data_IF_757655979549
#
_entry.id   IF_757655979549
#
_cell.length_a   1.000
_cell.length_b   1.000
_cell.length_c   1.000
_cell.angle_alpha   90.00
_cell.angle_beta   90.00
_cell.angle_gamma   90.00
#
_symmetry.space_group_name_H-M   'P 1'
#
loop_
_entity.id
_entity.type
_entity.pdbx_description
1 polymer ?
#
# COMPACT_ATOMS: atom_id res chain seq x y z
N UNK A 1 31.05 -13.04 3.76
CA UNK A 1 30.09 -11.71 4.15
C UNK A 1 29.64 -12.50 4.61
N UNK A 2 28.14 -12.23 5.56
CA UNK A 2 26.74 -12.36 6.38
C UNK A 2 25.99 -11.60 6.47
N UNK A 3 25.07 -11.23 5.99
CA UNK A 3 24.18 -10.45 5.68
C UNK A 3 22.76 -11.07 6.43
N UNK A 4 21.89 -10.21 7.59
CA UNK A 4 21.14 -10.68 8.04
C UNK A 4 20.31 -9.51 8.21
N UNK A 5 18.57 -9.89 7.86
CA UNK A 5 17.44 -8.83 7.56
C UNK A 5 16.79 -9.20 8.77
N UNK A 6 15.75 -8.39 8.96
CA UNK A 6 14.87 -8.33 10.52
C UNK A 6 13.91 -6.55 10.08
N UNK A 7 13.21 -7.61 10.84
CA UNK A 7 11.77 -6.06 10.99
C UNK A 7 11.99 -5.76 12.42
N UNK A 8 12.74 -6.05 13.43
CA UNK A 8 12.60 -5.78 15.09
C UNK A 8 14.10 -6.14 14.52
N UNK A 9 14.78 -4.63 14.57
CA UNK A 9 16.25 -4.11 15.33
C UNK A 9 16.62 -4.13 16.59
N UNK A 10 15.52 -3.93 17.65
CA UNK A 10 15.82 -3.71 18.84
C UNK A 10 15.48 -5.02 19.68
N UNK A 11 15.02 -6.59 18.70
CA UNK A 11 14.98 -7.31 19.43
C UNK A 11 16.24 -7.97 19.17
N UNK A 12 16.82 -8.09 18.35
CA UNK A 12 18.40 -8.67 18.28
C UNK A 12 18.74 -8.11 19.57
N UNK A 13 20.03 -9.55 19.79
CA UNK A 13 21.09 -9.13 20.92
C UNK A 13 21.54 -8.41 20.84
N UNK A 14 22.22 -7.48 21.91
CA UNK A 14 22.80 -6.25 21.70
C UNK A 14 24.56 -6.74 21.29
N UNK A 15 24.55 -7.84 22.14
CA UNK A 15 26.13 -8.98 21.65
C UNK A 15 26.05 -9.06 20.04
N UNK A 16 24.87 -9.11 19.18
CA UNK A 16 25.07 -9.76 17.62
C UNK A 16 25.50 -7.96 17.28
N UNK A 17 25.23 -6.91 17.74
CA UNK A 17 25.38 -5.83 17.35
C UNK A 17 26.72 -5.14 17.94
N UNK A 18 27.76 -5.83 18.25
CA UNK A 18 29.30 -5.17 18.23
C UNK A 18 30.34 -5.41 16.90
N UNK A 19 30.79 -4.83 16.97
CA UNK A 19 32.24 -4.61 15.99
C UNK A 19 32.75 -6.19 15.57
N UNK A 20 32.72 -6.51 14.88
CA UNK A 20 33.13 -7.65 13.93
C UNK A 20 32.10 -8.74 14.19
N UNK A 21 31.02 -8.12 14.30
CA UNK A 21 29.11 -9.66 14.03
C UNK A 21 28.78 -8.28 13.19
N UNK A 22 27.69 -8.07 13.43
CA UNK A 22 26.42 -7.23 12.94
C UNK A 22 27.29 -5.55 13.33
N UNK A 23 27.92 -5.22 12.76
CA UNK A 23 28.51 -3.92 12.92
C UNK A 23 27.78 -2.52 12.39
N UNK A 24 27.59 -3.26 11.19
CA UNK A 24 26.59 -2.16 10.11
C UNK A 24 25.71 -2.85 9.87
N UNK A 25 24.70 -1.46 10.29
CA UNK A 25 22.94 -1.61 9.87
C UNK A 25 22.35 -0.50 8.96
N UNK A 26 21.79 -1.22 8.24
CA UNK A 26 21.45 -0.35 6.95
C UNK A 26 19.50 -0.41 6.84
N UNK A 27 19.01 0.85 7.30
CA UNK A 27 17.91 1.01 7.51
C UNK A 27 16.72 1.51 5.96
N UNK A 28 16.20 0.24 5.89
CA UNK A 28 15.40 0.28 4.54
C UNK A 28 14.17 1.31 4.98
N UNK A 29 13.89 2.35 4.57
CA UNK A 29 12.68 2.68 4.61
C UNK A 29 11.42 3.31 3.70
N UNK A 30 10.27 3.49 4.20
CA UNK A 30 9.30 3.59 2.85
C UNK A 30 10.07 3.94 1.96
N UNK A 31 9.38 3.29 0.28
CA UNK A 31 10.10 4.28 -0.82
C UNK A 31 9.41 5.04 -1.11
N UNK A 32 10.27 6.00 -1.83
CA UNK A 32 9.45 7.74 -2.66
C UNK A 32 8.76 7.16 -3.92
N UNK A 33 8.66 8.57 -4.50
CA UNK A 33 7.45 8.16 -5.65
C UNK A 33 8.59 7.16 -6.70
N UNK A 34 9.94 8.00 -6.73
CA UNK A 34 10.53 6.91 -8.26
C UNK A 34 11.11 5.58 -7.72
N UNK A 35 11.44 5.05 -6.69
CA UNK A 35 11.38 3.65 -5.95
C UNK A 35 10.04 2.89 -5.95
N UNK A 36 9.04 3.54 -5.72
CA UNK A 36 7.57 3.00 -6.14
C UNK A 36 7.42 2.69 -7.50
N UNK A 37 7.67 3.44 -8.71
CA UNK A 37 7.94 3.47 -9.72
C UNK A 37 8.48 1.88 -10.19
N UNK A 38 10.25 2.24 -9.93
CA UNK A 38 10.71 1.02 -10.15
C UNK A 38 10.74 -0.46 -9.63
N UNK A 39 9.88 -0.84 -8.25
CA UNK A 39 9.35 -1.66 -7.51
C UNK A 39 8.48 -2.21 -8.68
N UNK A 40 7.42 -1.29 -9.32
CA UNK A 40 6.21 -1.80 -9.86
C UNK A 40 6.28 -1.94 -11.05
N UNK A 41 7.23 -1.49 -11.76
CA UNK A 41 8.37 -2.23 -12.92
C UNK A 41 8.58 -3.41 -12.57
N UNK A 42 9.62 -3.90 -11.60
CA UNK A 42 10.01 -5.53 -11.52
C UNK A 42 8.60 -5.84 -11.43
N UNK A 43 7.52 -6.08 -10.76
CA UNK A 43 6.42 -6.58 -10.30
C UNK A 43 5.47 -6.72 -11.78
N UNK A 44 5.72 -5.35 -12.38
CA UNK A 44 4.57 -5.75 -13.87
C UNK A 44 5.21 -6.57 -14.64
N UNK A 45 6.85 -6.59 -14.56
CA UNK A 45 7.59 -7.05 -15.96
C UNK A 45 6.87 -8.46 -16.84
N UNK A 46 6.28 -9.68 -15.72
CA UNK A 46 5.47 -10.37 -16.36
C UNK A 46 4.27 -10.28 -16.75
N UNK A 47 3.40 -9.01 -16.56
CA UNK A 47 2.44 -8.81 -16.83
C UNK A 47 2.22 -8.51 -17.92
N UNK A 48 1.18 -8.69 -18.59
CA UNK A 48 0.59 -7.88 -20.13
C UNK A 48 -0.22 -6.72 -19.62
N UNK A 49 0.44 -5.51 -19.57
CA UNK A 49 -0.30 -4.34 -19.69
C UNK A 49 -1.17 -4.17 -20.44
N UNK A 50 -1.73 -2.66 -20.69
CA UNK A 50 -2.94 -2.81 -21.52
C UNK A 50 -1.72 -1.29 -21.88
N UNK A 51 -1.88 -0.28 -23.10
CA UNK A 51 -1.26 0.69 -23.39
C UNK A 51 -1.73 2.36 -22.50
N UNK A 52 -3.25 1.85 -21.98
CA UNK A 52 -3.86 3.14 -21.35
C UNK A 52 -2.73 2.91 -19.57
N UNK A 53 -2.04 2.06 -19.44
CA UNK A 53 -1.50 1.56 -18.14
C UNK A 53 -0.37 2.76 -17.81
N UNK A 54 -0.17 3.40 -16.88
CA UNK A 54 0.64 4.67 -16.64
C UNK A 54 1.03 4.92 -14.81
N UNK A 55 2.83 3.68 -15.07
CA UNK A 55 2.92 3.70 -13.71
C UNK A 55 3.30 4.48 -12.81
N UNK A 56 4.10 5.57 -13.20
CA UNK A 56 4.33 7.04 -12.94
C UNK A 56 2.57 7.52 -11.88
N UNK A 57 1.85 7.59 -12.67
CA UNK A 57 0.57 8.07 -11.90
C UNK A 57 -0.27 7.46 -10.86
N UNK A 58 0.31 5.61 -10.64
CA UNK A 58 -0.02 4.66 -10.26
C UNK A 58 1.01 4.94 -9.02
N UNK A 59 1.85 4.98 -9.22
CA UNK A 59 3.48 5.54 -8.15
C UNK A 59 2.70 6.67 -6.86
N UNK A 60 2.33 7.73 -7.73
CA UNK A 60 1.91 8.93 -6.84
C UNK A 60 0.61 8.19 -6.19
N UNK A 61 0.25 8.11 -6.44
CA UNK A 61 -1.57 7.34 -5.90
C UNK A 61 -1.35 6.83 -4.73
N UNK A 62 -0.42 6.15 -4.59
CA UNK A 62 0.57 4.46 -4.01
C UNK A 62 1.31 5.37 -2.72
N UNK A 63 0.83 6.81 -2.40
CA UNK A 63 1.52 6.69 -0.70
C UNK A 63 2.16 5.90 0.04
N UNK A 64 2.78 5.96 0.88
CA UNK A 64 3.27 4.93 2.10
C UNK A 64 3.11 3.67 1.99
N UNK A 65 2.86 3.19 0.56
CA UNK A 65 3.24 1.83 0.34
C UNK A 65 4.38 1.06 -0.18
N UNK A 66 4.61 0.08 1.11
CA UNK A 66 6.15 -0.71 0.93
C UNK A 66 5.83 -1.55 -0.41
N UNK A 67 7.19 -2.21 -0.58
CA UNK A 67 7.06 -3.32 -1.72
C UNK A 67 6.57 -4.20 -1.50
N UNK A 68 5.83 -4.52 -0.51
CA UNK A 68 4.98 -5.79 -0.36
C UNK A 68 4.07 -5.77 -0.50
N UNK A 69 3.25 -4.41 -0.63
CA UNK A 69 2.07 -3.64 -0.41
C UNK A 69 1.89 -3.33 -2.33
N UNK A 70 3.16 -3.13 -3.01
CA UNK A 70 2.86 -2.55 -4.13
C UNK A 70 2.68 -4.00 -4.88
N UNK A 71 3.66 -5.12 -4.68
CA UNK A 71 3.61 -6.71 -4.95
C UNK A 71 1.78 -7.09 -5.39
N UNK A 72 1.33 -7.26 -3.63
CA UNK A 72 -0.24 -7.12 -3.40
C UNK A 72 -1.17 -6.65 -4.35
N UNK A 73 -0.86 -4.86 -4.50
CA UNK A 73 -1.56 -4.67 -5.51
C UNK A 73 -1.12 -4.71 -6.76
N UNK A 74 -0.02 -5.36 -7.75
CA UNK A 74 -0.07 -5.86 -8.67
C UNK A 74 -1.22 -7.17 -8.81
N UNK A 75 -0.90 -8.30 -8.17
CA UNK A 75 -1.66 -9.60 -7.83
C UNK A 75 -3.33 -9.05 -7.89
N UNK A 76 -3.70 -7.84 -7.09
CA UNK A 76 -4.70 -7.78 -7.35
C UNK A 76 -5.44 -7.09 -8.26
N UNK A 77 -5.19 -6.15 -8.43
CA UNK A 77 -5.06 -5.65 -10.51
C UNK A 77 -4.74 -7.17 -11.85
N UNK A 78 -4.09 -7.85 -11.32
CA UNK A 78 -4.00 -8.96 -12.19
C UNK A 78 -5.69 -10.06 -11.98
N UNK A 79 -6.09 -10.05 -10.92
CA UNK A 79 -7.30 -10.61 -10.15
C UNK A 79 -8.27 -10.62 -10.78
N UNK A 80 -8.34 -9.11 -10.25
CA UNK A 80 -9.67 -8.47 -11.01
C UNK A 80 -9.70 -8.31 -12.64
N UNK A 81 -8.34 -8.36 -13.53
CA UNK A 81 -8.74 -8.94 -14.85
C UNK A 81 -9.17 -9.57 -14.90
N UNK A 82 -8.77 -10.58 -14.11
CA UNK A 82 -9.56 -12.25 -14.52
C UNK A 82 -10.52 -12.52 -13.78
N UNK A 83 -11.07 -12.22 -12.68
CA UNK A 83 -12.68 -11.81 -12.33
C UNK A 83 -13.73 -11.17 -13.69
N UNK A 84 -13.28 -9.98 -14.13
CA UNK A 84 -14.35 -9.13 -15.18
C UNK A 84 -14.23 -10.06 -16.41
N UNK A 85 -13.40 -10.96 -16.59
CA UNK A 85 -13.32 -11.78 -17.82
C UNK A 85 -14.03 -13.18 -17.56
N UNK A 86 -13.83 -13.78 -16.39
CA UNK A 86 -14.49 -15.03 -16.46
C UNK A 86 -15.83 -15.24 -16.74
N UNK A 87 -16.77 -13.95 -16.30
CA UNK A 87 -18.02 -13.93 -17.05
C UNK A 87 -17.89 -13.98 -18.92
N UNK A 88 -16.91 -13.93 -19.18
CA UNK A 88 -16.53 -14.49 -20.59
C UNK A 88 -16.19 -15.69 -21.09
N UNK A 89 -16.11 -16.71 -20.00
CA UNK A 89 -15.35 -18.11 -20.65
C UNK A 89 -17.04 -18.72 -20.01
N UNK A 90 -17.29 -19.72 -21.17
CA UNK A 90 -18.42 -20.79 -21.05
C UNK A 90 -17.65 -21.78 -20.04
N UNK A 91 -18.66 -22.16 -19.02
CA UNK A 91 -17.96 -22.42 -17.89
C UNK A 91 -18.05 -23.98 -18.46
N UNK A 92 -18.35 -24.39 -19.56
CA UNK A 92 -18.83 -25.54 -20.60
C UNK A 92 -17.89 -26.45 -21.19
N UNK A 93 -16.62 -25.92 -21.54
CA UNK A 93 -15.64 -25.73 -22.39
C UNK A 93 -14.14 -26.44 -21.10
N UNK A 94 -13.96 -27.11 -20.98
CA UNK A 94 -12.58 -27.87 -20.45
C UNK A 94 -11.35 -27.19 -20.81
N UNK A 95 -11.07 -26.38 -21.76
CA UNK A 95 -10.15 -25.96 -22.60
C UNK A 95 -10.34 -24.62 -22.46
N UNK A 96 -9.35 -23.77 -21.47
CA UNK A 96 -9.08 -22.40 -21.42
C UNK A 96 -8.32 -21.88 -23.02
N UNK A 97 -8.93 -21.69 -24.28
CA UNK A 97 -9.04 -20.84 -25.25
C UNK A 97 -7.39 -19.87 -25.10
N UNK A 98 -6.27 -20.34 -25.73
CA UNK A 98 -5.16 -19.70 -25.55
C UNK A 98 -5.15 -18.57 -26.02
N UNK A 99 -6.22 -18.36 -26.96
CA UNK A 99 -6.76 -16.35 -28.01
C UNK A 99 -6.99 -15.79 -26.33
N UNK A 100 -7.83 -16.33 -25.64
CA UNK A 100 -8.72 -15.50 -24.81
C UNK A 100 -7.29 -14.76 -23.58
N UNK A 101 -6.32 -16.07 -23.22
CA UNK A 101 -5.16 -15.76 -22.40
C UNK A 101 -4.42 -14.63 -23.40
N UNK A 102 -4.49 -14.63 -24.68
CA UNK A 102 -3.60 -13.97 -25.44
C UNK A 102 -4.24 -12.22 -25.50
N UNK A 103 -5.85 -12.40 -25.21
CA UNK A 103 -6.48 -10.78 -24.68
C UNK A 103 -6.56 -10.63 -23.26
N UNK A 104 -5.88 -10.72 -22.96
CA UNK A 104 -5.65 -10.59 -21.35
C UNK A 104 -4.85 -9.24 -20.60
N UNK A 105 -5.23 -8.20 -21.16
CA UNK A 105 -4.33 -7.26 -20.44
C UNK A 105 -5.19 -6.61 -19.34
N UNK A 106 -4.23 -6.50 -18.10
CA UNK A 106 -4.43 -5.75 -17.32
C UNK A 106 -4.40 -4.46 -17.53
N UNK A 107 -5.69 -3.57 -17.19
CA UNK A 107 -6.03 -1.83 -17.63
C UNK A 107 -6.02 -1.03 -16.29
N UNK A 108 -6.08 0.02 -16.62
CA UNK A 108 -5.73 1.14 -15.19
C UNK A 108 -6.73 1.19 -14.15
N UNK A 109 -8.50 0.80 -14.84
CA UNK A 109 -9.10 0.50 -13.57
C UNK A 109 -8.81 -0.34 -13.22
N UNK A 110 -8.17 -1.67 -13.69
CA UNK A 110 -8.33 -2.50 -12.39
C UNK A 110 -6.84 -2.60 -11.26
N UNK A 111 -5.71 -1.33 -11.87
CA UNK A 111 -5.06 -0.90 -11.05
C UNK A 111 -5.62 0.00 -9.62
N UNK A 112 -6.75 1.16 -10.20
CA UNK A 112 -7.21 1.73 -9.24
C UNK A 112 -8.39 1.26 -8.65
N UNK A 113 -8.95 0.20 -8.68
CA UNK A 113 -9.77 -0.85 -8.04
C UNK A 113 -9.23 -1.79 -7.04
N UNK A 114 -7.82 -2.22 -7.31
CA UNK A 114 -6.77 -2.60 -6.27
C UNK A 114 -6.32 -1.86 -5.66
N UNK A 115 -6.09 -0.82 -5.54
CA UNK A 115 -5.42 0.25 -5.10
C UNK A 115 -6.74 0.51 -4.14
N UNK A 116 -8.03 0.55 -4.07
CA UNK A 116 -8.56 1.09 -3.29
C UNK A 116 -9.22 0.17 -2.60
N UNK A 117 -8.68 -1.18 -2.65
CA UNK A 117 -9.17 -2.27 -2.19
C UNK A 117 -7.60 -2.95 -1.15
N UNK A 118 -6.40 -1.81 -1.55
CA UNK A 118 -4.99 -2.40 -0.67
C UNK A 118 -4.69 -1.49 0.16
N UNK A 119 -4.73 -1.49 1.71
CA UNK A 119 -4.73 -0.04 2.25
C UNK A 119 -2.66 -0.48 2.85
N UNK A 120 -2.60 0.49 2.21
CA UNK A 120 -0.56 0.33 2.91
C UNK A 120 -0.45 0.12 4.35
N UNK A 121 0.71 -1.04 4.48
CA UNK A 121 0.98 -1.36 5.63
C UNK A 121 1.80 -0.65 6.85
N UNK A 122 2.04 -0.11 5.99
CA UNK A 122 2.70 1.19 7.45
C UNK A 122 1.46 2.26 7.89
N UNK A 123 0.51 2.40 7.20
CA UNK A 123 -0.71 2.88 8.00
C UNK A 123 -1.25 2.10 9.25
N UNK A 124 -1.31 0.45 9.07
CA UNK A 124 -1.88 -0.71 9.94
C UNK A 124 -0.91 -0.23 10.99
N UNK A 125 -0.10 0.04 11.09
CA UNK A 125 0.87 0.68 12.55
C UNK A 125 0.66 1.56 13.16
N UNK A 126 -0.28 2.54 12.61
CA UNK A 126 -0.83 4.00 13.15
C UNK A 126 -2.51 3.59 12.91
N UNK A 127 -2.77 2.17 12.64
CA UNK A 127 -4.40 2.46 13.29
C UNK A 127 -4.14 2.66 14.63
N UNK A 128 -4.23 3.94 15.35
CA UNK A 128 -5.01 4.76 16.95
C UNK A 128 -6.70 4.20 16.60
N UNK A 129 -6.89 2.72 17.03
CA UNK A 129 -8.25 3.08 17.67
C UNK A 129 -8.82 4.47 17.88
N UNK A 130 -9.60 4.38 16.80
CA UNK A 130 -10.56 5.60 17.45
C UNK A 130 -11.25 5.59 18.48
N UNK A 131 -10.97 6.24 19.72
CA UNK A 131 -11.48 5.73 20.92
C UNK A 131 -13.03 6.15 20.80
N UNK A 132 -14.20 5.47 20.49
CA UNK A 132 -15.51 6.14 21.00
C UNK A 132 -15.85 7.12 22.12
N UNK A 133 -14.94 8.06 22.31
CA UNK A 133 -15.04 9.33 23.18
C UNK A 133 -15.91 10.44 22.87
N UNK A 134 -16.56 10.82 22.81
CA UNK A 134 -17.80 11.90 22.88
C UNK A 134 -17.38 13.07 23.10
N UNK A 135 -17.17 14.44 22.78
CA UNK A 135 -17.08 15.48 23.54
C UNK A 135 -17.90 16.03 24.88
N UNK A 136 -19.69 15.37 24.46
CA UNK A 136 -20.38 14.70 25.99
C UNK A 136 -19.74 14.04 27.05
N UNK A 137 -19.21 13.39 26.49
CA UNK A 137 -18.66 11.91 27.73
C UNK A 137 -17.64 12.80 28.52
N UNK A 138 -16.97 14.02 28.22
CA UNK A 138 -16.47 14.67 29.37
C UNK A 138 -17.05 15.39 29.94
N UNK A 139 -16.99 15.49 31.12
CA UNK A 139 -18.13 17.04 32.48
C UNK A 139 -17.40 17.83 32.54
N UNK A 140 -17.64 19.10 32.39
CA UNK A 140 -16.98 20.51 32.47
C UNK A 140 -15.94 21.10 31.08
N UNK A 141 -15.29 22.10 32.00
CA UNK A 141 -14.36 22.32 31.28
C UNK A 141 -14.62 23.30 29.99
N UNK A 142 -15.97 24.01 29.46
CA UNK A 142 -16.41 24.53 28.43
C UNK A 142 -15.49 25.16 27.52
N UNK A 143 -14.64 26.14 28.09
CA UNK A 143 -13.79 27.31 27.81
C UNK A 143 -12.47 26.41 26.95
N UNK A 144 -12.05 25.36 27.48
CA UNK A 144 -10.95 24.47 26.93
C UNK A 144 -11.68 23.69 26.02
N UNK A 145 -12.75 23.44 25.60
CA UNK A 145 -13.33 22.74 24.59
C UNK A 145 -13.31 23.29 23.33
N UNK A 146 -13.77 24.46 24.02
CA UNK A 146 -13.98 25.52 22.65
C UNK A 146 -12.75 26.36 22.05
N UNK A 147 -11.84 26.59 23.20
CA UNK A 147 -10.49 26.46 22.44
C UNK A 147 -9.83 25.69 21.56
N UNK A 148 -9.96 24.36 22.01
CA UNK A 148 -9.15 23.49 20.89
C UNK A 148 -10.17 22.77 20.10
N UNK A 149 -11.36 23.43 19.92
CA UNK A 149 -12.21 22.74 18.80
C UNK A 149 -12.01 24.18 17.80
N UNK A 150 -11.42 25.40 18.20
CA UNK A 150 -11.34 26.30 17.79
C UNK A 150 -10.22 26.22 16.65
N UNK A 151 -8.84 25.76 17.62
CA UNK A 151 -7.14 25.49 17.60
C UNK A 151 -7.58 24.05 16.17
N UNK A 152 -8.33 23.71 16.11
CA UNK A 152 -8.46 22.01 15.44
C UNK A 152 -9.45 22.00 14.40
N UNK A 153 -10.86 22.60 14.65
CA UNK A 153 -11.62 22.61 13.66
C UNK A 153 -11.52 23.94 12.54
N UNK A 154 -10.78 24.81 13.09
CA UNK A 154 -10.88 26.08 12.09
C UNK A 154 -10.01 26.15 11.20
N UNK A 155 -8.58 25.88 10.99
CA UNK A 155 -7.40 25.21 9.69
C UNK A 155 -8.37 24.19 9.45
N UNK A 156 -9.04 23.27 9.53
CA UNK A 156 -9.34 22.31 8.66
C UNK A 156 -10.66 23.07 7.61
N UNK A 157 -11.75 23.49 8.31
CA UNK A 157 -12.74 24.53 7.67
C UNK A 157 -12.75 25.11 6.49
N UNK A 158 -11.59 25.88 7.37
CA UNK A 158 -10.96 27.11 6.42
C UNK A 158 -9.74 27.02 6.37
N UNK A 159 -9.24 26.23 5.22
CA UNK A 159 -7.88 26.44 4.64
C UNK A 159 -7.98 27.95 3.54
N UNK A 160 -6.70 28.58 4.15
CA UNK A 160 -6.63 29.85 3.27
C UNK A 160 -5.98 29.59 2.39
#
# INVERSE_FOLDING_TARGET
MVIGATNRPNAIDTALRRFGRFDKEIDIGVPDEVGRMEILRIHTKNMKLADDVNLEEIAKETHGMVGSDLASLCSEAALQCIREKMDLFDIEDETIDAEILDKMYVTNENFKFAAEQTNPSSLRQTIIEIPNVCWEDIGGLNETKKDLQEMILYPIEYPE
#
